data_IF_215866729635
#
_entry.id   IF_215866729635
#
_cell.length_a   1.000
_cell.length_b   1.000
_cell.length_c   1.000
_cell.angle_alpha   90.00
_cell.angle_beta   90.00
_cell.angle_gamma   90.00
#
_symmetry.space_group_name_H-M   'P 1'
#
loop_
_entity.id
_entity.type
_entity.pdbx_description
1 polymer ?
#
# COMPACT_ATOMS: atom_id res chain seq x y z
N UNK A 1 11.47 -21.09 -18.71
CA UNK A 1 11.36 -20.24 -19.56
C UNK A 1 11.46 -20.37 -21.39
N UNK A 2 11.81 -21.44 -21.44
CA UNK A 2 11.47 -21.68 -23.73
C UNK A 2 10.28 -22.49 -23.26
N UNK A 3 10.06 -23.55 -22.87
CA UNK A 3 8.38 -23.84 -23.22
C UNK A 3 7.26 -22.93 -22.24
N UNK A 4 7.51 -21.67 -21.89
CA UNK A 4 6.37 -20.66 -21.84
C UNK A 4 6.22 -19.83 -22.64
N UNK A 5 7.39 -19.66 -23.78
CA UNK A 5 7.53 -18.44 -24.64
C UNK A 5 6.60 -19.23 -25.65
N UNK A 6 7.41 -20.48 -25.78
CA UNK A 6 6.80 -21.30 -26.55
C UNK A 6 5.12 -21.44 -26.69
N UNK A 7 4.37 -21.64 -25.65
CA UNK A 7 3.06 -21.95 -25.18
C UNK A 7 2.36 -20.35 -25.63
N UNK A 8 3.19 -19.58 -24.63
CA UNK A 8 2.48 -18.17 -25.23
C UNK A 8 2.16 -17.29 -26.97
N UNK A 9 3.31 -17.86 -27.18
CA UNK A 9 3.17 -17.91 -29.25
C UNK A 9 2.22 -19.08 -29.70
N UNK A 10 2.30 -19.82 -29.15
CA UNK A 10 1.33 -21.27 -29.61
C UNK A 10 -0.17 -20.81 -29.31
N UNK A 11 -0.29 -19.96 -28.46
CA UNK A 11 -1.68 -19.23 -27.88
C UNK A 11 -1.98 -17.96 -27.94
N UNK A 12 -1.54 -17.12 -28.86
CA UNK A 12 -1.26 -15.79 -28.87
C UNK A 12 -3.20 -15.56 -29.28
N UNK A 13 -3.31 -16.24 -30.09
CA UNK A 13 -4.72 -15.57 -30.57
C UNK A 13 -6.15 -16.10 -30.03
N UNK A 14 -5.98 -17.24 -28.91
CA UNK A 14 -6.44 -17.85 -28.20
C UNK A 14 -7.21 -16.77 -26.69
N UNK A 15 -8.61 -16.45 -26.59
CA UNK A 15 -9.17 -15.80 -25.68
C UNK A 15 -10.39 -16.49 -24.75
N UNK A 16 -10.17 -16.88 -23.86
CA UNK A 16 -9.38 -16.69 -22.43
C UNK A 16 -7.70 -17.90 -22.84
N UNK A 17 -6.95 -17.33 -22.64
CA UNK A 17 -5.49 -18.15 -22.88
C UNK A 17 -5.90 -19.16 -22.24
N UNK A 18 -5.00 -20.19 -22.21
CA UNK A 18 -5.12 -21.94 -21.72
C UNK A 18 -4.69 -22.15 -20.07
N UNK A 19 -5.58 -22.15 -19.39
CA UNK A 19 -5.36 -22.04 -17.86
C UNK A 19 -3.74 -22.58 -17.27
N UNK A 20 -3.35 -23.21 -17.75
CA UNK A 20 -2.22 -24.10 -17.96
C UNK A 20 -0.70 -23.34 -18.27
N UNK A 21 -1.30 -21.96 -19.35
CA UNK A 21 -0.09 -20.68 -19.73
C UNK A 21 0.07 -20.21 -18.73
N UNK A 22 -1.40 -19.72 -17.72
CA UNK A 22 -1.10 -19.03 -16.61
C UNK A 22 -1.14 -19.19 -15.26
N UNK A 23 -1.28 -20.97 -15.11
CA UNK A 23 0.08 -21.08 -14.03
C UNK A 23 1.25 -21.27 -13.97
N UNK A 24 1.74 -21.97 -15.47
CA UNK A 24 3.08 -22.24 -15.69
C UNK A 24 3.62 -20.20 -15.41
N UNK A 25 3.26 -19.72 -15.65
CA UNK A 25 3.28 -18.42 -15.95
C UNK A 25 3.60 -17.26 -14.06
N UNK A 26 2.47 -17.87 -13.46
CA UNK A 26 2.40 -17.19 -11.76
C UNK A 26 3.37 -18.22 -11.56
N UNK A 27 3.87 -19.57 -11.46
CA UNK A 27 4.73 -20.43 -11.06
C UNK A 27 6.52 -19.80 -11.71
N UNK A 28 6.22 -19.50 -13.16
CA UNK A 28 7.61 -18.82 -13.13
C UNK A 28 8.15 -17.30 -12.45
N UNK A 29 7.02 -16.96 -12.52
CA UNK A 29 7.14 -15.37 -11.76
C UNK A 29 7.76 -15.79 -9.76
N UNK A 30 7.24 -16.48 -9.57
CA UNK A 30 6.88 -17.39 -7.97
C UNK A 30 8.74 -17.91 -8.33
N UNK A 31 9.50 -18.63 -8.74
CA UNK A 31 10.12 -19.41 -8.34
C UNK A 31 11.53 -18.27 -8.81
N UNK A 32 11.08 -17.46 -10.38
CA UNK A 32 12.36 -16.29 -10.75
C UNK A 32 12.51 -15.33 -9.29
N UNK A 33 13.82 -15.23 -8.98
CA UNK A 33 14.20 -13.78 -8.12
C UNK A 33 13.84 -12.60 -8.39
N UNK A 34 13.62 -12.08 -7.58
CA UNK A 34 13.23 -9.97 -8.28
C UNK A 34 14.15 -9.50 -9.28
N UNK A 35 15.42 -9.59 -8.75
CA UNK A 35 16.58 -9.71 -9.53
C UNK A 35 17.05 -10.08 -10.76
N UNK A 36 16.55 -11.14 -11.02
CA UNK A 36 17.01 -12.18 -12.59
C UNK A 36 16.44 -10.82 -13.82
N UNK A 37 17.39 -10.95 -14.84
CA UNK A 37 17.21 -10.91 -15.83
C UNK A 37 16.16 -11.93 -17.10
N UNK A 38 15.91 -12.83 -16.11
CA UNK A 38 14.81 -13.92 -16.72
C UNK A 38 13.32 -13.52 -16.49
N UNK A 39 13.31 -12.67 -15.27
CA UNK A 39 11.65 -12.20 -14.85
C UNK A 39 11.44 -11.12 -15.64
N UNK A 40 12.48 -10.10 -16.20
CA UNK A 40 12.19 -9.14 -16.85
C UNK A 40 11.95 -9.65 -18.46
N UNK A 41 12.43 -10.07 -19.15
CA UNK A 41 11.79 -11.44 -20.19
C UNK A 41 10.64 -11.58 -20.04
N UNK A 42 10.46 -12.21 -18.82
CA UNK A 42 8.78 -12.77 -18.89
C UNK A 42 8.09 -11.78 -18.23
N UNK A 43 8.65 -10.60 -17.52
CA UNK A 43 7.29 -9.32 -17.46
C UNK A 43 7.13 -9.01 -18.97
N UNK A 44 7.90 -8.73 -19.29
CA UNK A 44 7.82 -7.65 -20.93
C UNK A 44 7.15 -8.67 -21.74
N UNK A 45 7.06 -9.94 -21.83
CA UNK A 45 6.50 -11.40 -22.82
C UNK A 45 4.93 -11.05 -22.42
N UNK A 46 4.63 -11.15 -20.57
CA UNK A 46 2.98 -11.01 -20.43
C UNK A 46 2.56 -10.17 -21.12
N UNK A 47 3.62 -8.54 -20.40
CA UNK A 47 2.85 -7.50 -20.17
C UNK A 47 2.50 -6.93 -21.82
N UNK A 48 3.07 -7.35 -22.76
CA UNK A 48 3.04 -7.25 -24.06
C UNK A 48 2.26 -8.58 -24.74
N UNK A 49 1.56 -8.80 -24.43
CA UNK A 49 0.33 -9.89 -24.96
C UNK A 49 -0.48 -9.22 -24.95
N UNK A 50 -1.75 -9.34 -26.07
CA UNK A 50 -2.71 -8.87 -25.79
C UNK A 50 -3.98 -9.41 -24.48
N UNK A 51 -3.72 -10.66 -24.37
CA UNK A 51 -4.62 -11.05 -23.15
C UNK A 51 -3.95 -11.06 -21.88
N UNK A 52 -3.06 -9.36 -21.62
CA UNK A 52 -2.12 -9.59 -20.56
C UNK A 52 -3.08 -9.57 -19.23
N UNK A 53 -4.59 -8.80 -19.17
CA UNK A 53 -5.62 -9.20 -18.32
C UNK A 53 -5.99 -10.31 -17.67
N UNK A 54 -6.09 -11.71 -18.35
CA UNK A 54 -5.62 -12.82 -17.60
C UNK A 54 -4.93 -13.02 -16.74
N UNK A 55 -3.33 -12.49 -17.16
CA UNK A 55 -1.95 -12.69 -16.51
C UNK A 55 -2.66 -12.03 -15.34
N UNK A 56 -2.88 -10.63 -15.43
CA UNK A 56 -2.77 -9.76 -13.86
C UNK A 56 -4.03 -9.96 -13.14
N UNK A 57 -4.67 -11.69 -13.32
CA UNK A 57 -5.62 -12.11 -12.19
C UNK A 57 -4.85 -12.88 -11.12
N UNK A 58 -3.53 -13.07 -11.72
CA UNK A 58 -2.67 -14.24 -10.32
C UNK A 58 -1.85 -13.02 -9.82
N UNK A 59 -1.50 -13.18 -8.48
CA UNK A 59 -0.93 -12.06 -7.11
C UNK A 59 0.49 -12.41 -7.80
N UNK A 60 1.15 -13.58 -7.98
CA UNK A 60 2.86 -13.62 -8.35
C UNK A 60 3.16 -12.90 -9.77
N UNK A 61 2.19 -12.92 -10.62
CA UNK A 61 2.40 -12.57 -12.02
C UNK A 61 2.52 -10.72 -11.90
N UNK A 62 1.28 -10.37 -10.51
CA UNK A 62 1.25 -8.80 -10.63
C UNK A 62 2.20 -8.18 -9.27
N UNK A 63 2.78 -8.77 -8.40
CA UNK A 63 3.88 -8.65 -7.88
C UNK A 63 5.19 -8.75 -8.81
N UNK A 64 5.63 -10.08 -9.55
CA UNK A 64 6.84 -9.68 -10.32
C UNK A 64 6.95 -8.63 -10.90
N UNK A 65 5.61 -7.92 -11.83
CA UNK A 65 5.32 -7.04 -12.76
C UNK A 65 6.17 -5.66 -12.14
N UNK A 66 5.18 -5.57 -10.86
CA UNK A 66 5.59 -4.50 -10.08
C UNK A 66 7.11 -4.19 -9.45
N UNK A 67 7.74 -5.32 -8.88
CA UNK A 67 8.93 -5.37 -8.64
C UNK A 67 10.13 -4.75 -10.06
N UNK A 68 9.62 -5.45 -11.22
CA UNK A 68 10.23 -5.62 -12.27
C UNK A 68 9.96 -3.31 -12.07
N UNK A 69 8.81 -3.19 -12.69
CA UNK A 69 8.89 -1.34 -12.78
C UNK A 69 9.53 -0.78 -11.26
N UNK A 70 9.70 -1.10 -10.29
CA UNK A 70 10.14 -0.85 -9.26
C UNK A 70 11.70 -0.17 -9.53
N UNK A 71 12.43 -1.64 -10.03
CA UNK A 71 13.70 -1.89 -10.52
C UNK A 71 13.95 -0.70 -11.10
N UNK A 72 12.90 -0.16 -12.40
CA UNK A 72 13.22 0.33 -13.56
C UNK A 72 12.97 1.66 -13.45
N UNK A 73 12.28 2.23 -11.95
CA UNK A 73 12.53 3.42 -11.90
C UNK A 73 11.07 3.85 -12.31
N UNK A 74 10.26 2.69 -12.80
CA UNK A 74 8.77 3.23 -13.56
C UNK A 74 7.89 3.08 -12.64
N UNK A 75 7.72 3.70 -11.21
CA UNK A 75 6.42 3.74 -10.55
C UNK A 75 5.45 4.19 -10.57
N UNK A 76 5.32 5.18 -11.56
CA UNK A 76 3.51 5.74 -12.16
C UNK A 76 3.71 4.78 -12.35
N UNK A 77 4.22 3.55 -13.33
CA UNK A 77 3.30 2.30 -14.32
C UNK A 77 2.89 1.17 -13.18
N UNK A 78 3.95 1.20 -12.29
CA UNK A 78 3.35 0.34 -10.87
C UNK A 78 2.22 0.64 -10.23
N UNK A 79 2.10 2.08 -10.42
CA UNK A 79 0.94 2.45 -9.76
C UNK A 79 0.10 1.73 -10.56
N UNK A 80 -0.46 2.27 -11.96
CA UNK A 80 -1.02 1.96 -12.77
C UNK A 80 -2.11 0.42 -12.95
N UNK A 81 -0.39 -0.41 -12.87
CA UNK A 81 -1.08 -1.39 -13.00
C UNK A 81 -2.08 -2.16 -11.89
N UNK A 82 -1.54 -1.74 -10.59
CA UNK A 82 -2.03 -2.17 -9.79
C UNK A 82 -3.70 -1.63 -9.63
N UNK A 83 -4.07 -0.51 -10.44
CA UNK A 83 -5.03 0.12 -10.31
C UNK A 83 -6.24 -0.76 -11.11
N UNK A 84 -6.05 -1.36 -12.03
CA UNK A 84 -6.21 -2.26 -12.94
C UNK A 84 -6.35 -3.40 -13.54
N UNK A 85 -5.30 -4.06 -12.53
CA UNK A 85 -4.86 -5.66 -12.03
C UNK A 85 -6.88 -6.21 -11.28
N UNK A 86 -6.94 -7.32 -11.29
CA UNK A 86 -7.96 -8.21 -11.51
C UNK A 86 -7.68 -9.33 -9.89
N UNK A 87 -6.41 -9.62 -9.34
CA UNK A 87 -6.02 -9.70 -8.41
C UNK A 87 -6.73 -10.05 -7.46
N UNK A 88 -7.54 -11.05 -6.89
CA UNK A 88 -8.10 -11.06 -5.29
C UNK A 88 -7.67 -10.81 -4.19
N UNK A 89 -6.86 -10.92 -4.11
CA UNK A 89 -5.96 -10.17 -2.87
C UNK A 89 -5.23 -9.24 -2.47
N UNK A 90 -6.78 -8.71 -2.27
CA UNK A 90 -6.72 -7.17 -1.81
C UNK A 90 -5.45 -6.58 -1.00
N UNK A 91 -5.30 -7.81 0.41
CA UNK A 91 -3.88 -7.19 1.46
C UNK A 91 -2.71 -7.33 0.72
N UNK A 92 -2.10 -7.96 0.04
CA UNK A 92 -1.27 -7.99 -0.79
C UNK A 92 -0.58 -6.69 -1.88
N UNK A 93 -2.39 -6.61 -2.82
CA UNK A 93 -2.12 -5.36 -3.36
C UNK A 93 -1.82 -4.26 -2.68
N UNK A 94 -2.62 -4.18 -1.01
CA UNK A 94 -2.30 -2.72 -0.56
C UNK A 94 -0.59 -2.83 0.05
N UNK A 95 -0.05 -4.00 -0.01
CA UNK A 95 1.52 -3.95 0.49
C UNK A 95 2.11 -3.53 -0.68
N UNK A 96 1.66 -3.92 -1.64
CA UNK A 96 2.85 -3.47 -3.20
C UNK A 96 2.70 -1.80 -3.20
N UNK A 97 1.32 -1.71 -3.30
CA UNK A 97 0.92 -0.13 -3.28
C UNK A 97 2.10 1.04 -2.29
N UNK A 98 2.04 0.47 -1.15
CA UNK A 98 3.20 1.27 -0.22
C UNK A 98 4.52 0.86 -0.32
N UNK A 99 4.82 -0.35 -1.19
CA UNK A 99 6.10 -0.67 -1.22
C UNK A 99 6.67 0.09 -2.63
N UNK A 100 6.00 0.81 -3.71
CA UNK A 100 6.01 1.35 -4.76
C UNK A 100 6.49 3.03 -3.90
N UNK A 101 5.28 3.13 -2.93
CA UNK A 101 5.82 5.07 -2.25
C UNK A 101 6.85 4.49 -1.81
N UNK A 102 7.14 3.64 -0.78
CA UNK A 102 8.07 3.51 -0.46
C UNK A 102 9.31 3.52 -0.95
N UNK A 103 9.90 2.64 -1.85
CA UNK A 103 10.90 2.79 -3.16
C UNK A 103 10.84 4.56 -3.78
N UNK A 104 9.95 4.80 -3.83
CA UNK A 104 10.12 6.41 -4.87
C UNK A 104 10.33 7.24 -3.65
N UNK A 105 10.26 7.08 -2.49
CA UNK A 105 10.71 7.98 -0.84
C UNK A 105 11.55 8.22 -1.08
N UNK A 106 12.57 6.72 -0.75
CA UNK A 106 13.84 6.11 -0.43
C UNK A 106 14.79 6.67 -1.70
N UNK A 107 14.28 6.81 -3.09
CA UNK A 107 14.72 7.15 -4.19
C UNK A 107 15.16 8.86 -3.93
N UNK A 108 14.23 9.38 -3.75
CA UNK A 108 14.31 10.63 -3.35
C UNK A 108 15.11 11.60 -2.65
N UNK A 109 15.40 10.24 -1.16
CA UNK A 109 16.41 10.59 -0.24
C UNK A 109 17.44 10.23 -0.45
N UNK A 110 18.06 9.78 -0.99
CA UNK A 110 19.06 8.80 -1.31
C UNK A 110 19.26 7.86 -0.15
N UNK A 111 18.71 6.84 0.21
CA UNK A 111 18.39 5.86 1.66
C UNK A 111 17.76 4.85 1.22
N UNK A 112 18.33 3.74 1.64
CA UNK A 112 18.01 2.77 1.19
C UNK A 112 16.63 2.02 2.88
N UNK A 113 16.60 3.31 3.48
CA UNK A 113 15.89 2.61 4.43
C UNK A 113 14.43 3.82 5.29
N UNK A 114 13.57 3.20 5.37
CA UNK A 114 12.53 4.47 5.81
C UNK A 114 12.46 3.69 7.51
N UNK A 115 12.27 4.89 8.04
CA UNK A 115 11.88 4.65 9.77
C UNK A 115 10.39 4.23 9.67
N UNK A 116 10.06 3.81 10.87
CA UNK A 116 8.42 3.70 11.19
C UNK A 116 7.93 4.79 11.06
N UNK A 117 8.31 6.04 11.40
CA UNK A 117 7.57 7.21 11.02
C UNK A 117 7.40 7.93 9.61
N UNK A 118 8.84 7.34 9.22
CA UNK A 118 8.76 8.27 7.73
C UNK A 118 7.26 6.74 6.96
N UNK A 119 7.37 5.95 6.81
CA UNK A 119 6.56 5.20 6.12
C UNK A 119 5.01 5.30 6.84
N UNK A 120 4.92 5.80 7.97
CA UNK A 120 3.62 5.99 7.79
C UNK A 120 3.35 7.87 8.15
N UNK A 121 3.92 8.27 7.12
CA UNK A 121 3.77 9.51 6.87
C UNK A 121 3.33 9.08 4.61
N UNK A 122 4.84 8.62 4.95
CA UNK A 122 4.43 8.08 3.05
C UNK A 122 3.31 7.64 2.81
N UNK A 123 2.33 6.10 3.85
CA UNK A 123 0.86 5.67 3.59
C UNK A 123 0.11 7.25 3.94
N UNK A 124 0.11 7.60 4.84
CA UNK A 124 -0.79 9.04 4.97
C UNK A 124 -0.73 10.08 3.92
N UNK A 125 0.20 10.01 2.90
CA UNK A 125 0.46 11.41 1.96
C UNK A 125 -0.43 10.52 0.64
N UNK A 126 -0.13 9.18 0.73
CA UNK A 126 -0.51 7.96 -0.80
C UNK A 126 -1.37 7.54 -0.19
N UNK A 127 -2.05 7.28 -0.26
CA UNK A 127 -3.60 6.19 0.45
C UNK A 127 -3.69 5.22 -0.69
N UNK A 128 -4.17 4.31 -0.56
CA UNK A 128 -4.43 3.15 -1.37
C UNK A 128 -5.68 3.46 -2.28
N UNK A 129 -6.08 3.45 -3.69
CA UNK A 129 -7.02 3.95 -4.77
C UNK A 129 -7.95 2.83 -4.24
N UNK A 130 -9.15 3.37 -4.42
CA UNK A 130 -10.42 2.88 -4.02
C UNK A 130 -11.08 1.82 -4.69
N UNK A 131 -10.08 1.23 -6.01
CA UNK A 131 -10.11 0.35 -6.26
C UNK A 131 -9.39 -1.26 -5.71
N UNK A 132 -8.45 -0.71 -4.62
CA UNK A 132 -7.80 -1.99 -3.80
C UNK A 132 -8.25 -1.52 -2.65
N UNK A 133 -8.86 -0.63 -2.11
CA UNK A 133 -9.35 -0.63 -0.64
C UNK A 133 -10.59 0.59 -0.54
N UNK A 134 -11.90 -0.44 -1.31
CA UNK A 134 -13.22 0.14 -1.19
C UNK A 134 -13.48 1.17 0.10
N UNK A 135 -13.68 0.67 0.94
CA UNK A 135 -13.52 1.27 2.31
C UNK A 135 -13.22 2.09 2.52
N UNK A 136 -12.39 2.57 1.50
CA UNK A 136 -10.72 3.51 1.93
C UNK A 136 -10.08 3.00 3.39
N UNK A 137 -9.34 4.16 3.90
CA UNK A 137 -8.30 4.45 5.20
C UNK A 137 -9.38 4.54 6.13
N UNK A 138 -9.72 3.86 6.99
CA UNK A 138 -10.11 4.56 8.31
C UNK A 138 -9.47 5.37 8.53
N UNK A 139 -10.28 6.59 8.55
CA UNK A 139 -10.11 7.98 9.44
C UNK A 139 -9.41 7.76 10.91
N UNK A 140 -8.24 8.07 11.12
CA UNK A 140 -7.51 7.99 12.56
C UNK A 140 -8.12 9.45 13.21
N UNK A 141 -8.49 9.94 12.61
CA UNK A 141 -9.37 11.39 12.91
C UNK A 141 -9.73 10.98 13.72
N UNK A 142 -10.08 11.50 15.38
CA UNK A 142 -11.07 11.82 16.40
C UNK A 142 -12.27 12.33 15.36
N UNK A 143 -13.70 12.31 15.61
CA UNK A 143 -15.12 12.44 15.31
C UNK A 143 -15.31 14.02 16.02
N UNK A 144 -15.49 14.86 15.55
CA UNK A 144 -15.55 16.65 15.60
C UNK A 144 -16.04 16.52 17.09
N UNK A 145 -17.07 15.71 17.27
CA UNK A 145 -17.45 15.61 19.04
C UNK A 145 -16.45 15.61 19.62
N UNK A 146 -15.92 14.50 19.53
CA UNK A 146 -14.04 14.34 20.33
C UNK A 146 -13.60 15.19 20.22
N UNK A 147 -13.11 15.70 19.24
CA UNK A 147 -12.64 17.10 19.05
C UNK A 147 -12.47 18.23 19.65
N UNK A 148 -14.37 18.29 19.70
CA UNK A 148 -14.72 19.44 20.32
C UNK A 148 -14.63 19.49 21.94
N UNK A 149 -14.93 18.49 22.10
CA UNK A 149 -14.62 17.88 24.30
C UNK A 149 -13.42 18.25 24.45
N UNK A 150 -12.49 17.65 23.64
CA UNK A 150 -11.22 17.88 24.07
C UNK A 150 -10.30 19.61 24.35
N UNK A 151 -10.90 19.74 23.43
CA UNK A 151 -10.75 21.14 22.87
C UNK A 151 -11.47 22.23 24.02
N UNK A 152 -12.88 21.77 24.34
CA UNK A 152 -13.79 22.40 25.55
C UNK A 152 -12.82 22.28 26.91
N UNK A 153 -12.33 21.12 27.27
CA UNK A 153 -11.74 20.75 28.43
C UNK A 153 -10.12 21.30 28.53
N UNK A 154 -9.39 21.87 27.69
CA UNK A 154 -8.46 22.23 27.36
C UNK A 154 -8.19 23.92 27.67
N UNK A 155 -9.57 24.35 26.83
CA UNK A 155 -10.02 25.69 27.29
C UNK A 155 -10.71 26.41 28.48
N UNK A 156 -11.19 25.07 29.78
CA UNK A 156 -12.36 25.74 30.51
C UNK A 156 -11.64 24.93 31.35
N UNK A 157 -10.97 23.67 31.88
CA UNK A 157 -10.28 23.03 32.88
C UNK A 157 -8.75 23.55 32.85
N UNK A 158 -8.28 22.77 32.14
CA UNK A 158 -6.30 22.75 31.89
C UNK A 158 -6.19 22.10 30.62
N UNK A 159 -4.36 22.25 30.62
CA UNK A 159 -3.70 22.12 29.21
C UNK A 159 -3.01 20.31 29.76
N UNK A 160 -2.73 20.65 31.34
CA UNK A 160 -2.31 19.46 31.77
C UNK A 160 -3.14 18.49 32.81
N UNK A 161 -3.69 17.95 32.29
CA UNK A 161 -4.31 16.71 32.65
C UNK A 161 -3.47 16.14 33.68
N UNK A 162 -4.33 15.78 34.86
CA UNK A 162 -3.79 14.89 35.94
C UNK A 162 -4.17 13.35 35.44
N UNK A 163 -3.97 12.14 36.29
CA UNK A 163 -4.49 10.95 35.90
C UNK A 163 -5.71 10.61 35.98
N UNK A 164 -6.23 11.39 37.55
CA UNK A 164 -7.81 10.97 37.22
C UNK A 164 -8.54 11.90 36.25
N UNK A 165 -8.17 13.47 36.23
CA UNK A 165 -8.66 13.76 34.91
C UNK A 165 -8.72 13.14 33.38
N UNK A 166 -8.08 12.64 33.28
CA UNK A 166 -7.26 11.68 31.82
C UNK A 166 -8.20 10.64 31.91
N UNK A 167 -8.22 10.04 32.89
CA UNK A 167 -9.08 8.81 33.02
C UNK A 167 -10.88 8.98 32.71
N UNK A 168 -11.16 10.36 33.25
CA UNK A 168 -12.16 10.79 33.45
C UNK A 168 -12.89 11.10 32.17
N UNK A 169 -12.11 11.86 31.15
CA UNK A 169 -12.31 12.14 30.11
C UNK A 169 -12.02 11.12 28.76
N UNK A 170 -11.34 10.40 29.44
CA UNK A 170 -10.80 9.05 28.27
C UNK A 170 -12.61 8.00 28.05
N UNK A 171 -13.24 8.04 29.77
CA UNK A 171 -14.53 7.60 29.38
C UNK A 171 -15.63 8.12 28.89
N UNK A 172 -15.87 9.96 29.31
CA UNK A 172 -16.86 10.53 28.79
C UNK A 172 -16.47 10.42 27.19
N UNK A 173 -15.28 10.65 26.46
CA UNK A 173 -15.09 10.47 24.76
C UNK A 173 -15.17 9.14 24.30
N UNK A 174 -15.20 8.59 24.65
CA UNK A 174 -14.81 6.77 24.83
C UNK A 174 -13.51 6.78 24.30
N UNK A 175 -11.96 7.13 24.38
CA UNK A 175 -11.26 6.81 24.26
C UNK A 175 -10.02 6.09 25.41
N UNK A 176 -8.83 5.84 24.93
CA UNK A 176 -8.16 5.36 25.64
C UNK A 176 -7.52 6.50 26.28
N UNK A 177 -7.13 6.35 28.01
CA UNK A 177 -6.42 7.22 28.52
C UNK A 177 -5.19 7.77 27.93
N UNK A 178 -4.20 6.85 27.08
CA UNK A 178 -3.06 7.05 27.21
C UNK A 178 -3.04 7.91 25.24
N UNK A 179 -4.59 7.90 24.24
CA UNK A 179 -5.11 8.66 23.34
C UNK A 179 -5.07 10.03 24.31
N UNK A 180 -6.14 10.33 25.02
CA UNK A 180 -6.02 11.48 25.28
C UNK A 180 -4.92 12.38 26.59
N UNK A 181 -4.07 11.22 27.00
CA UNK A 181 -2.61 11.95 27.16
C UNK A 181 -2.16 12.64 26.10
N UNK A 182 -2.05 11.45 24.63
CA UNK A 182 -0.97 12.05 23.55
C UNK A 182 -1.44 13.24 23.00
N UNK A 183 -3.10 13.21 22.89
CA UNK A 183 -3.64 14.47 22.39
C UNK A 183 -3.29 15.86 23.28
N UNK A 184 -3.57 15.74 24.62
CA UNK A 184 -2.53 17.26 25.21
C UNK A 184 -1.40 17.05 25.24
N UNK A 185 -0.49 16.23 25.15
CA UNK A 185 0.89 16.55 24.60
C UNK A 185 1.37 16.96 23.39
N UNK A 186 0.39 16.97 22.50
CA UNK A 186 0.28 17.18 21.20
C UNK A 186 0.21 18.62 21.21
N UNK A 187 -0.97 18.84 21.55
CA UNK A 187 -2.18 19.97 21.96
C UNK A 187 -0.82 21.22 22.61
N UNK A 188 -0.10 20.94 23.79
CA UNK A 188 0.75 21.93 24.08
C UNK A 188 1.53 22.30 23.14
N UNK A 189 2.41 21.31 22.42
CA UNK A 189 3.25 21.21 21.25
C UNK A 189 3.07 22.50 20.30
N UNK A 190 1.96 21.74 19.73
CA UNK A 190 1.47 23.28 18.92
C UNK A 190 0.99 24.67 19.49
N UNK A 191 1.14 25.22 20.91
CA UNK A 191 0.67 26.47 21.23
C UNK A 191 1.65 27.07 21.03
N UNK A 192 2.81 26.27 21.28
CA UNK A 192 3.99 26.52 21.57
C UNK A 192 5.07 27.07 19.77
N UNK A 193 4.35 26.47 19.07
CA UNK A 193 5.09 26.26 17.69
C UNK A 193 4.33 27.78 16.82
#
# INVERSE_FOLDING_TARGET
>A
MERFMAMLSRNKNKDPPPTKLLDLAGQLCQDLQSSSPHLEKLVEAILGCKHKIYFLTNIHIVRACVFVHIRNRQHDTACRLLEYCKAEEKEELVRLWHEIHYQRVMEKHHTDFLTPLQKYRCRKRNPPPVSLCPEGSKSRNYSDEVRQRLHRFAAEVTTNPNKKQRERLAQDVNLQPNQVYNWFANYRRRQKS
#
